data_IF_426707736030
#
_entry.id   IF_426707736030
#
_cell.length_a   1.000
_cell.length_b   1.000
_cell.length_c   1.000
_cell.angle_alpha   90.00
_cell.angle_beta   90.00
_cell.angle_gamma   90.00
#
_symmetry.space_group_name_H-M   'P 1'
#
loop_
_entity.id
_entity.type
_entity.pdbx_description
1 polymer ?
#
# COMPACT_ATOMS: atom_id res chain seq x y z
N UNK A 1 -24.16 -34.08 92.93
CA UNK A 1 -23.43 -34.74 92.03
C UNK A 1 -22.87 -34.79 90.92
N UNK A 2 -21.54 -34.46 90.35
CA UNK A 2 -21.73 -33.88 88.91
C UNK A 2 -22.02 -35.32 88.17
N UNK A 3 -21.74 -35.40 86.76
CA UNK A 3 -22.34 -34.52 85.74
C UNK A 3 -22.56 -34.73 84.36
N UNK A 4 -23.35 -34.40 83.43
CA UNK A 4 -23.41 -34.21 82.29
C UNK A 4 -24.88 -33.86 81.21
N UNK A 5 -24.27 -32.27 80.06
CA UNK A 5 -24.30 -32.59 78.94
C UNK A 5 -25.57 -32.18 78.10
N UNK A 6 -26.13 -32.00 77.14
CA UNK A 6 -25.40 -30.65 76.33
C UNK A 6 -26.88 -29.99 75.95
N UNK A 7 -26.53 -28.61 75.38
CA UNK A 7 -27.14 -27.27 75.35
C UNK A 7 -27.31 -27.61 73.53
N UNK A 8 -28.81 -27.24 73.02
CA UNK A 8 -28.59 -25.81 72.12
C UNK A 8 -29.60 -26.11 70.84
N UNK A 9 -30.77 -25.77 71.20
CA UNK A 9 -31.64 -26.03 69.62
C UNK A 9 -31.88 -24.52 69.25
N UNK A 10 -31.55 -24.46 68.06
CA UNK A 10 -31.90 -23.48 66.94
C UNK A 10 -32.06 -23.92 65.97
N UNK A 11 -32.95 -23.87 64.91
CA UNK A 11 -33.59 -24.16 63.66
C UNK A 11 -33.64 -23.06 63.51
N UNK A 12 -32.92 -22.51 62.06
CA UNK A 12 -33.17 -21.18 61.02
C UNK A 12 -33.66 -20.92 59.93
N UNK A 13 -34.88 -20.45 59.85
CA UNK A 13 -36.05 -20.41 58.43
C UNK A 13 -34.58 -19.50 57.39
N UNK A 14 -34.28 -20.62 56.63
CA UNK A 14 -34.06 -19.93 55.53
C UNK A 14 -34.94 -19.06 54.54
N UNK A 15 -34.92 -17.59 54.74
CA UNK A 15 -35.85 -16.78 53.61
C UNK A 15 -35.11 -16.96 52.23
N UNK A 16 -35.85 -17.28 51.41
CA UNK A 16 -35.55 -17.13 49.79
C UNK A 16 -35.11 -15.88 49.27
N UNK A 17 -34.38 -15.16 49.11
CA UNK A 17 -33.65 -14.08 48.25
C UNK A 17 -33.74 -14.52 47.00
N UNK A 18 -34.92 -13.92 46.18
CA UNK A 18 -34.47 -14.06 44.67
C UNK A 18 -33.77 -12.96 44.48
N UNK A 19 -32.50 -13.71 44.01
CA UNK A 19 -31.59 -12.86 42.94
C UNK A 19 -32.27 -12.96 41.70
N UNK A 20 -32.73 -11.62 41.64
CA UNK A 20 -32.74 -11.24 39.64
C UNK A 20 -31.30 -11.50 38.96
N UNK A 21 -31.04 -12.88 38.25
CA UNK A 21 -30.28 -12.40 36.88
C UNK A 21 -30.52 -11.36 36.13
N UNK A 22 -29.69 -10.00 36.31
CA UNK A 22 -29.70 -9.24 35.28
C UNK A 22 -28.47 -9.96 34.59
N UNK A 23 -29.02 -10.33 33.42
CA UNK A 23 -28.78 -11.16 32.07
C UNK A 23 -27.86 -9.36 31.39
N UNK A 24 -26.76 -10.13 31.44
CA UNK A 24 -25.56 -9.10 30.92
C UNK A 24 -26.30 -8.21 29.57
N UNK A 25 -26.17 -6.86 29.58
CA UNK A 25 -26.46 -6.24 28.68
C UNK A 25 -25.62 -6.84 27.42
N UNK A 26 -26.48 -6.80 26.08
CA UNK A 26 -25.74 -7.12 24.95
C UNK A 26 -24.22 -6.14 24.46
N UNK A 27 -23.57 -6.48 24.48
CA UNK A 27 -22.17 -5.95 24.21
C UNK A 27 -22.10 -5.18 22.91
N UNK A 28 -22.01 -3.89 23.03
CA UNK A 28 -22.65 -2.57 21.79
C UNK A 28 -21.42 -2.35 21.31
N UNK A 29 -20.25 -3.09 21.56
CA UNK A 29 -18.78 -2.68 21.33
C UNK A 29 -18.32 -3.88 19.94
N UNK A 30 -19.60 -4.32 18.58
CA UNK A 30 -19.06 -4.39 17.89
C UNK A 30 -18.72 -3.42 17.02
N UNK A 31 -17.11 -2.89 17.18
CA UNK A 31 -17.04 -1.71 16.39
C UNK A 31 -17.70 -2.33 14.96
N UNK A 32 -18.23 -1.20 14.27
CA UNK A 32 -19.25 -1.16 12.96
C UNK A 32 -18.22 -2.20 11.92
N UNK A 33 -18.48 -3.35 11.60
CA UNK A 33 -17.02 -4.16 10.45
C UNK A 33 -17.09 -3.38 9.51
N UNK A 34 -18.17 -2.34 8.78
CA UNK A 34 -17.71 -1.48 7.92
C UNK A 34 -16.68 -0.49 8.10
N UNK A 35 -16.12 -0.06 8.94
CA UNK A 35 -15.17 0.70 9.41
C UNK A 35 -13.87 0.51 9.11
N UNK A 36 -13.75 -1.04 8.90
CA UNK A 36 -12.49 -1.34 8.51
C UNK A 36 -12.19 -1.52 7.31
N UNK A 37 -13.56 -1.60 6.23
CA UNK A 37 -13.01 -1.02 4.66
C UNK A 37 -12.42 0.63 4.41
N UNK A 38 -12.31 1.01 5.42
CA UNK A 38 -11.90 2.58 5.17
C UNK A 38 -10.54 2.66 6.16
N UNK A 39 -10.29 1.60 6.49
CA UNK A 39 -8.73 1.84 7.42
C UNK A 39 -7.61 1.58 6.43
N UNK A 40 -6.52 1.55 6.93
CA UNK A 40 -4.92 1.00 6.18
C UNK A 40 -5.52 0.12 4.88
N UNK A 41 -4.48 0.20 3.77
CA UNK A 41 -4.67 -0.47 2.34
C UNK A 41 -4.94 -2.02 2.37
N UNK A 42 -5.88 -2.36 1.65
CA UNK A 42 -6.22 -3.92 1.82
C UNK A 42 -5.47 -4.78 0.17
N UNK A 43 -4.51 -5.49 1.00
CA UNK A 43 -3.39 -6.12 0.35
C UNK A 43 -4.00 -7.50 -0.16
N UNK A 44 -4.05 -7.81 -1.04
CA UNK A 44 -4.48 -9.53 -1.22
C UNK A 44 -3.75 -9.69 -2.71
N UNK A 45 -3.86 -11.41 -2.83
CA UNK A 45 -3.44 -11.84 -3.98
C UNK A 45 -4.90 -12.33 -4.69
N UNK A 46 -5.54 -12.38 -6.25
CA UNK A 46 -6.31 -13.00 -6.63
C UNK A 46 -6.46 -14.91 -6.99
N UNK A 47 -7.22 -15.00 -6.49
CA UNK A 47 -7.34 -16.68 -6.63
C UNK A 47 -7.51 -16.81 -8.18
N UNK A 48 -7.10 -18.25 -8.24
CA UNK A 48 -7.30 -18.88 -9.67
C UNK A 48 -8.39 -18.49 -11.03
N UNK A 49 -9.85 -18.29 -10.57
CA UNK A 49 -10.55 -17.70 -10.96
C UNK A 49 -10.53 -16.10 -11.70
N UNK A 50 -10.26 -15.69 -10.54
CA UNK A 50 -10.32 -13.67 -11.20
C UNK A 50 -8.77 -13.77 -11.35
N UNK A 51 -7.90 -14.63 -11.64
CA UNK A 51 -6.85 -14.87 -12.24
C UNK A 51 -7.20 -14.86 -13.66
N UNK A 52 -8.17 -15.60 -14.01
CA UNK A 52 -8.27 -16.19 -15.30
C UNK A 52 -9.60 -14.80 -15.73
N UNK A 53 -10.49 -14.07 -15.07
CA UNK A 53 -11.09 -13.29 -15.25
C UNK A 53 -10.34 -11.91 -15.56
N UNK A 54 -9.63 -11.36 -14.78
CA UNK A 54 -8.32 -10.50 -15.11
C UNK A 54 -7.63 -10.62 -16.42
N UNK A 55 -7.22 -11.88 -16.58
CA UNK A 55 -6.48 -11.94 -18.18
C UNK A 55 -7.41 -11.95 -19.26
N UNK A 56 -8.48 -12.31 -18.86
CA UNK A 56 -9.34 -12.12 -20.30
C UNK A 56 -9.66 -11.18 -20.62
N UNK A 57 -9.95 -10.11 -19.46
CA UNK A 57 -10.40 -8.59 -19.60
C UNK A 57 -9.34 -7.59 -20.37
N UNK A 58 -7.89 -8.18 -19.52
CA UNK A 58 -7.02 -7.22 -19.75
C UNK A 58 -6.62 -7.82 -21.17
N UNK A 59 -6.67 -8.94 -22.19
CA UNK A 59 -6.18 -9.37 -23.11
C UNK A 59 -7.23 -8.69 -24.11
N UNK A 60 -8.71 -8.19 -23.84
CA UNK A 60 -9.85 -8.00 -24.61
C UNK A 60 -9.10 -5.98 -24.67
N UNK A 61 -8.77 -5.51 -23.59
CA UNK A 61 -8.58 -3.94 -23.68
C UNK A 61 -6.86 -3.75 -24.29
N UNK A 62 -6.31 -5.27 -24.24
CA UNK A 62 -4.87 -4.99 -25.43
C UNK A 62 -5.48 -4.91 -26.83
N UNK A 63 -6.04 -6.04 -26.78
CA UNK A 63 -6.85 -5.43 -28.30
C UNK A 63 -7.34 -4.44 -28.90
N UNK A 64 -8.30 -4.07 -28.48
CA UNK A 64 -9.24 -2.61 -28.01
C UNK A 64 -8.46 -1.26 -28.11
N UNK A 65 -7.37 -1.42 -27.39
CA UNK A 65 -6.62 0.09 -27.34
C UNK A 65 -5.26 -0.11 -28.22
N UNK A 66 -5.12 -1.34 -29.11
CA UNK A 66 -3.91 -1.69 -29.67
C UNK A 66 -2.21 -1.71 -29.10
N UNK A 67 -2.83 -2.06 -27.74
CA UNK A 67 -1.48 -2.15 -26.96
C UNK A 67 -0.85 -0.72 -26.17
N UNK A 68 -1.85 0.07 -26.21
CA UNK A 68 -1.75 1.27 -26.15
C UNK A 68 -1.04 1.79 -24.60
N UNK A 69 -0.44 2.65 -24.39
CA UNK A 69 0.65 2.86 -23.27
C UNK A 69 -0.62 3.28 -22.32
N UNK A 70 -1.46 4.40 -22.85
CA UNK A 70 -2.54 5.46 -22.48
C UNK A 70 -3.05 4.71 -21.15
N UNK A 71 -3.56 5.47 -20.10
CA UNK A 71 -4.84 4.92 -19.56
C UNK A 71 -6.44 4.64 -20.94
N UNK A 72 -7.31 3.88 -20.05
CA UNK A 72 -8.17 4.36 -20.55
C UNK A 72 -9.45 3.82 -20.47
N UNK A 73 -10.67 4.77 -20.35
CA UNK A 73 -11.82 4.43 -19.43
C UNK A 73 -12.46 3.01 -20.24
N UNK A 74 -12.91 1.85 -19.64
CA UNK A 74 -13.35 0.97 -20.16
C UNK A 74 -15.01 0.22 -19.97
N UNK A 75 -14.98 0.49 -18.58
CA UNK A 75 -16.76 0.51 -18.06
C UNK A 75 -16.94 1.43 -17.24
N UNK A 76 -18.58 1.14 -17.09
CA UNK A 76 -18.91 1.96 -15.70
C UNK A 76 -19.98 0.69 -15.11
N UNK A 77 -19.86 0.61 -14.20
CA UNK A 77 -20.91 -0.58 -13.47
C UNK A 77 -21.84 0.19 -12.45
N UNK A 78 -22.71 -0.12 -12.47
CA UNK A 78 -23.88 0.41 -11.15
C UNK A 78 -23.83 -0.56 -9.73
N UNK A 79 -24.11 -0.11 -8.99
CA UNK A 79 -23.87 -0.68 -7.89
C UNK A 79 -25.75 -0.51 -7.31
N UNK A 80 -26.44 -1.81 -7.89
CA UNK A 80 -28.02 -1.80 -7.66
C UNK A 80 -28.31 -2.93 -6.27
N UNK A 81 -29.41 -1.91 -5.21
CA UNK A 81 -29.79 -2.96 -4.48
C UNK A 81 -30.73 -3.74 -4.75
N UNK A 82 -30.53 -5.34 -4.34
CA UNK A 82 -31.01 -6.20 -4.97
C UNK A 82 -32.07 -6.66 -3.29
N UNK A 83 -32.59 -6.70 -3.25
CA UNK A 83 -33.34 -7.28 -1.92
C UNK A 83 -32.21 -7.24 -0.86
N UNK A 84 -31.66 -8.16 0.04
CA UNK A 84 -30.90 -7.79 1.08
C UNK A 84 -29.20 -7.83 0.65
N UNK A 85 -29.00 -7.27 -0.38
CA UNK A 85 -27.51 -7.55 -1.13
C UNK A 85 -27.56 -6.48 -2.02
N UNK A 86 -26.28 -5.88 -2.36
CA UNK A 86 -25.47 -4.93 -3.65
C UNK A 86 -25.68 -6.20 -4.52
N UNK A 87 -25.98 -5.97 -5.63
CA UNK A 87 -25.65 -6.57 -7.34
C UNK A 87 -24.50 -5.24 -8.37
N UNK A 88 -24.05 -6.04 -8.47
CA UNK A 88 -23.40 -5.06 -9.56
C UNK A 88 -23.47 -5.69 -11.21
N UNK A 89 -23.88 -4.22 -11.72
CA UNK A 89 -24.76 -4.20 -12.99
C UNK A 89 -23.86 -3.74 -13.72
N UNK A 90 -23.38 -4.17 -15.02
CA UNK A 90 -23.07 -3.34 -16.17
C UNK A 90 -23.59 -2.10 -16.70
N UNK A 91 -23.08 -1.07 -16.67
CA UNK A 91 -23.90 0.22 -17.24
C UNK A 91 -23.80 0.16 -18.80
N UNK A 92 -24.71 0.14 -19.43
CA UNK A 92 -25.02 0.46 -20.91
C UNK A 92 -24.96 2.24 -21.54
N UNK A 93 -25.03 2.61 -20.15
CA UNK A 93 -25.20 4.20 -20.51
C UNK A 93 -24.18 5.11 -19.68
N UNK A 94 -22.68 4.61 -19.84
CA UNK A 94 -21.79 5.24 -18.92
C UNK A 94 -21.82 7.15 -18.69
N UNK A 95 -22.37 7.37 -17.32
CA UNK A 95 -22.20 8.84 -17.83
C UNK A 95 -21.46 9.59 -17.14
N UNK A 96 -20.29 8.81 -17.45
CA UNK A 96 -18.83 9.40 -16.99
C UNK A 96 -18.28 9.52 -18.41
N UNK A 97 -18.44 10.06 -19.01
CA UNK A 97 -17.45 10.62 -20.35
C UNK A 97 -15.70 10.01 -20.44
N UNK A 98 -15.98 8.81 -21.65
CA UNK A 98 -14.13 8.75 -21.61
C UNK A 98 -13.35 9.67 -22.03
N UNK A 99 -11.89 9.30 -20.98
CA UNK A 99 -10.82 10.00 -20.76
C UNK A 99 -10.40 9.93 -22.73
N UNK A 100 -10.47 11.70 -22.36
CA UNK A 100 -10.76 12.16 -24.01
C UNK A 100 -9.75 11.38 -25.24
N UNK A 101 -10.39 11.42 -26.54
CA UNK A 101 -10.00 10.57 -27.64
C UNK A 101 -10.47 9.09 -28.13
N UNK A 102 -11.22 8.28 -27.12
CA UNK A 102 -11.45 7.19 -27.30
C UNK A 102 -12.79 6.64 -27.34
N UNK A 103 -13.92 7.31 -27.60
CA UNK A 103 -15.22 6.65 -27.75
C UNK A 103 -15.67 5.19 -28.58
N UNK A 104 -14.81 4.80 -29.11
CA UNK A 104 -15.36 3.79 -30.05
C UNK A 104 -14.79 2.08 -28.73
N UNK A 105 -13.60 2.79 -28.09
CA UNK A 105 -13.30 1.24 -26.91
C UNK A 105 -14.84 1.14 -26.17
N UNK A 106 -15.20 2.18 -25.51
CA UNK A 106 -16.65 1.77 -24.21
C UNK A 106 -17.41 1.21 -24.88
N UNK A 107 -17.55 1.39 -26.61
CA UNK A 107 -18.85 1.18 -27.71
C UNK A 107 -18.47 -0.71 -27.64
N UNK A 108 -17.33 -0.70 -27.82
CA UNK A 108 -16.70 -2.05 -28.57
C UNK A 108 -16.67 -3.36 -27.59
N UNK A 109 -16.11 -2.74 -25.93
CA UNK A 109 -16.29 -3.54 -24.74
C UNK A 109 -17.73 -3.90 -24.44
N UNK A 110 -18.45 -3.33 -24.73
CA UNK A 110 -19.60 -3.20 -24.38
C UNK A 110 -20.68 -4.12 -25.20
N UNK A 111 -19.77 -3.91 -26.53
CA UNK A 111 -20.74 -5.26 -27.11
C UNK A 111 -19.99 -6.73 -27.06
N UNK A 112 -18.70 -7.05 -26.07
CA UNK A 112 -18.53 -7.87 -25.73
C UNK A 112 -19.25 -8.54 -24.26
N UNK A 113 -20.37 -9.46 -24.76
CA UNK A 113 -20.57 -9.93 -23.75
C UNK A 113 -20.15 -10.97 -22.53
N UNK A 114 -18.81 -11.65 -22.85
CA UNK A 114 -18.16 -12.36 -22.24
C UNK A 114 -16.99 -11.43 -21.42
N UNK A 115 -16.65 -10.23 -21.68
CA UNK A 115 -15.51 -9.55 -20.74
C UNK A 115 -16.48 -8.73 -19.95
N UNK A 116 -17.77 -8.38 -20.40
CA UNK A 116 -18.71 -7.46 -19.69
C UNK A 116 -19.26 -8.65 -18.49
N UNK A 117 -19.78 -9.79 -18.42
CA UNK A 117 -19.58 -10.94 -17.64
C UNK A 117 -17.90 -10.89 -16.48
N UNK A 118 -16.96 -11.14 -17.18
CA UNK A 118 -16.26 -11.08 -16.34
C UNK A 118 -15.32 -9.88 -15.51
N UNK A 119 -15.76 -8.79 -16.39
CA UNK A 119 -15.52 -7.68 -15.58
C UNK A 119 -16.19 -7.54 -14.05
N UNK A 120 -17.78 -7.61 -14.58
CA UNK A 120 -18.45 -7.60 -13.60
C UNK A 120 -18.40 -8.32 -12.21
N UNK A 121 -18.05 -9.79 -11.93
CA UNK A 121 -17.93 -10.75 -11.57
C UNK A 121 -16.23 -10.54 -10.87
N UNK A 122 -15.61 -9.83 -11.54
CA UNK A 122 -14.32 -9.56 -10.91
C UNK A 122 -14.58 -8.53 -9.90
N UNK A 123 -14.94 -7.31 -10.39
CA UNK A 123 -15.19 -6.27 -9.31
C UNK A 123 -15.87 -6.60 -8.51
N UNK A 124 -16.85 -7.20 -8.20
CA UNK A 124 -17.32 -7.62 -7.33
C UNK A 124 -16.64 -8.61 -6.45
N UNK A 125 -16.32 -9.30 -6.63
CA UNK A 125 -14.85 -10.27 -6.02
C UNK A 125 -13.79 -9.40 -5.23
N UNK A 126 -13.41 -8.80 -6.21
CA UNK A 126 -12.30 -7.56 -5.45
C UNK A 126 -12.98 -6.68 -4.10
N UNK A 127 -14.00 -6.34 -4.30
CA UNK A 127 -14.32 -5.56 -3.46
C UNK A 127 -15.04 -6.18 -2.30
N UNK A 128 -15.58 -7.45 -2.61
CA UNK A 128 -16.07 -8.43 -1.51
C UNK A 128 -14.77 -8.32 -0.55
N UNK A 129 -13.49 -9.32 -0.88
CA UNK A 129 -12.61 -9.40 -0.61
C UNK A 129 -11.57 -8.32 0.23
N UNK A 130 -11.65 -6.98 -0.06
CA UNK A 130 -11.47 -5.60 0.58
C UNK A 130 -12.47 -5.27 1.57
N UNK A 131 -13.40 -5.92 1.52
CA UNK A 131 -14.46 -5.05 2.35
C UNK A 131 -15.57 -4.46 2.48
N UNK A 132 -14.77 -3.97 1.08
CA UNK A 132 -15.65 -2.81 0.66
C UNK A 132 -17.10 -2.94 -0.21
N UNK A 133 -17.45 -3.77 -0.56
CA UNK A 133 -18.85 -4.60 -0.87
C UNK A 133 -19.67 -4.44 0.56
N UNK A 134 -19.33 -5.10 1.46
CA UNK A 134 -19.92 -4.93 2.78
C UNK A 134 -20.15 -3.69 3.12
N UNK A 135 -19.10 -2.90 3.52
CA UNK A 135 -19.58 -1.19 3.85
C UNK A 135 -20.45 -0.35 2.87
N UNK A 136 -20.47 -1.00 1.46
CA UNK A 136 -21.25 -0.21 0.43
C UNK A 136 -22.66 -0.77 0.67
N UNK A 137 -22.69 -1.55 1.22
CA UNK A 137 -24.19 -2.79 1.29
C UNK A 137 -24.98 -2.21 2.90
N UNK A 138 -23.91 -1.93 3.98
CA UNK A 138 -24.24 -1.40 5.25
C UNK A 138 -24.97 -0.17 4.82
N UNK A 139 -24.75 0.73 4.05
CA UNK A 139 -24.87 2.25 3.75
C UNK A 139 -25.38 2.55 3.40
N UNK A 140 -25.95 1.82 1.93
CA UNK A 140 -26.40 2.19 0.57
C UNK A 140 -27.83 3.17 1.06
N UNK A 141 -28.27 2.63 1.62
CA UNK A 141 -29.99 3.42 2.27
C UNK A 141 -29.59 4.56 2.12
N UNK A 142 -28.67 5.18 2.95
CA UNK A 142 -28.50 6.40 3.98
C UNK A 142 -27.61 7.13 2.41
N UNK A 143 -26.81 6.74 1.36
CA UNK A 143 -26.54 7.18 0.50
C UNK A 143 -27.26 7.71 -0.14
N UNK A 144 -28.50 6.76 -0.66
CA UNK A 144 -30.10 6.95 -1.74
C UNK A 144 -30.79 7.78 -1.07
N UNK A 145 -30.69 7.51 0.44
CA UNK A 145 -31.24 8.72 0.76
C UNK A 145 -31.24 10.25 0.72
N UNK A 146 -29.67 10.59 0.96
CA UNK A 146 -29.13 11.90 0.35
C UNK A 146 -28.93 11.95 -0.95
N UNK A 147 -29.59 11.12 -1.65
CA UNK A 147 -29.72 11.46 -3.40
C UNK A 147 -27.98 11.09 -4.10
N UNK A 148 -27.60 10.49 -3.34
CA UNK A 148 -25.90 9.47 -3.85
C UNK A 148 -26.33 8.11 -4.48
N UNK A 149 -25.58 7.79 -5.36
CA UNK A 149 -25.42 6.65 -5.92
C UNK A 149 -24.18 5.82 -5.89
N UNK A 150 -23.69 4.76 -5.53
CA UNK A 150 -22.12 4.11 -5.71
C UNK A 150 -21.88 3.88 -7.03
N UNK A 151 -21.28 4.26 -7.59
CA UNK A 151 -20.91 3.59 -9.18
C UNK A 151 -19.44 2.90 -9.29
N UNK A 152 -18.82 1.77 -9.82
CA UNK A 152 -18.01 1.76 -9.90
C UNK A 152 -17.11 2.02 -11.63
N UNK A 153 -16.09 2.80 -11.71
CA UNK A 153 -15.79 3.15 -13.27
C UNK A 153 -14.40 2.14 -13.16
N UNK A 154 -13.99 1.68 -14.12
CA UNK A 154 -12.80 1.06 -14.57
C UNK A 154 -11.81 1.29 -15.89
N UNK A 155 -10.88 1.43 -15.63
CA UNK A 155 -9.55 2.11 -16.13
C UNK A 155 -8.86 1.03 -16.50
N UNK A 156 -8.82 0.94 -17.75
CA UNK A 156 -7.00 -0.16 -18.13
C UNK A 156 -5.92 0.70 -18.29
N UNK A 157 -4.52 0.20 -17.75
CA UNK A 157 -3.20 0.83 -18.09
C UNK A 157 -2.39 -0.38 -18.88
N UNK A 158 -2.49 0.00 -20.15
CA UNK A 158 -1.33 -1.24 -20.78
C UNK A 158 -0.42 -1.21 -20.11
N UNK A 159 0.45 -0.07 -20.38
CA UNK A 159 2.22 -0.11 -20.00
C UNK A 159 2.35 0.93 -19.58
N UNK A 160 2.47 1.12 -18.25
CA UNK A 160 2.96 2.76 -17.50
C UNK A 160 4.07 2.94 -17.29
N UNK A 161 4.80 2.60 -18.21
CA UNK A 161 6.68 3.28 -18.66
C UNK A 161 6.24 4.13 -17.81
N UNK A 162 7.14 4.06 -16.33
CA UNK A 162 7.73 4.66 -15.58
C UNK A 162 7.77 6.11 -15.92
N UNK A 163 6.55 7.03 -16.09
CA UNK A 163 6.29 8.27 -16.17
C UNK A 163 7.03 8.97 -15.62
N UNK A 164 8.80 8.99 -15.09
CA UNK A 164 9.50 9.91 -14.00
C UNK A 164 9.16 11.32 -14.01
N UNK A 165 8.07 11.88 -15.20
CA UNK A 165 7.80 13.22 -14.39
C UNK A 165 6.35 13.22 -13.87
N UNK A 166 6.09 12.22 -13.18
CA UNK A 166 4.62 11.85 -12.48
C UNK A 166 5.16 11.82 -10.62
N UNK A 167 6.31 12.19 -10.29
CA UNK A 167 6.82 11.94 -9.34
C UNK A 167 6.06 12.63 -8.28
N UNK A 168 5.55 12.00 -7.10
CA UNK A 168 4.83 12.50 -6.33
C UNK A 168 3.82 11.78 -5.63
N UNK A 169 3.78 12.12 -4.27
CA UNK A 169 2.44 12.01 -3.38
C UNK A 169 1.06 12.41 -3.77
N UNK A 170 0.34 12.04 -4.44
CA UNK A 170 -1.25 12.49 -4.48
C UNK A 170 -2.52 11.66 -4.40
N UNK A 171 -3.80 11.98 -4.87
CA UNK A 171 -4.85 11.34 -4.41
C UNK A 171 -5.24 11.71 -5.97
N UNK A 172 -5.79 9.83 -5.98
CA UNK A 172 -6.10 10.01 -7.55
C UNK A 172 -7.79 10.54 -7.57
N UNK A 173 -8.31 11.18 -6.45
CA UNK A 173 -9.84 11.59 -6.13
C UNK A 173 -10.08 12.64 -7.35
N UNK A 174 -11.29 12.27 -8.37
CA UNK A 174 -12.06 12.94 -8.94
C UNK A 174 -12.86 13.88 -8.31
N UNK A 175 -13.27 13.99 -6.51
CA UNK A 175 -13.53 14.66 -5.52
C UNK A 175 -14.95 13.96 -5.44
N UNK A 176 -15.62 12.49 -5.87
CA UNK A 176 -16.47 11.49 -5.79
C UNK A 176 -15.96 10.22 -5.23
N UNK A 177 -14.53 10.01 -5.16
CA UNK A 177 -14.19 8.38 -5.25
C UNK A 177 -13.62 8.24 -3.93
N UNK A 178 -14.99 7.23 -3.77
CA UNK A 178 -14.62 6.96 -2.27
C UNK A 178 -13.19 5.39 -2.07
N UNK A 179 -13.37 4.98 -2.84
CA UNK A 179 -12.29 3.59 -2.56
C UNK A 179 -11.98 3.69 -4.14
N UNK A 180 -10.47 3.03 -4.13
CA UNK A 180 -9.21 2.55 -5.45
C UNK A 180 -9.33 1.42 -4.79
N UNK A 181 -9.00 0.67 -6.07
CA UNK A 181 -8.43 -0.28 -5.68
C UNK A 181 -7.64 -0.95 -7.53
N UNK A 182 -6.33 -1.08 -7.00
CA UNK A 182 -5.42 -1.32 -8.38
C UNK A 182 -5.30 -2.98 -8.65
N UNK A 183 -5.59 -3.48 -9.83
CA UNK A 183 -5.71 -5.05 -9.85
C UNK A 183 -4.22 -5.30 -10.85
N UNK A 184 -3.26 -5.70 -10.40
CA UNK A 184 -2.17 -6.34 -11.19
C UNK A 184 -2.12 -6.92 -12.23
N UNK A 185 -1.53 -7.38 -13.28
CA UNK A 185 -1.16 -8.55 -13.94
C UNK A 185 0.24 -8.53 -13.52
N UNK A 186 0.96 -9.39 -12.41
CA UNK A 186 2.35 -9.18 -12.40
C UNK A 186 2.32 -11.18 -11.89
N UNK A 187 3.37 -11.99 -12.20
CA UNK A 187 3.18 -12.79 -11.95
C UNK A 187 4.46 -13.63 -10.81
N UNK A 188 5.35 -12.19 -9.87
CA UNK A 188 6.09 -12.24 -9.08
C UNK A 188 5.50 -11.07 -8.23
N UNK A 189 5.81 -10.65 -6.44
CA UNK A 189 5.73 -9.78 -5.81
C UNK A 189 6.59 -8.89 -6.39
N UNK A 190 5.76 -7.62 -6.35
CA UNK A 190 5.93 -6.17 -6.45
C UNK A 190 5.78 -5.46 -5.78
N UNK A 191 6.77 -3.98 -5.76
CA UNK A 191 5.87 -2.69 -5.25
C UNK A 191 4.63 -2.59 -5.68
N UNK A 192 3.91 -1.94 -4.50
CA UNK A 192 2.75 -1.07 -4.64
C UNK A 192 3.02 0.36 -4.61
N UNK A 193 2.29 1.38 -4.23
CA UNK A 193 2.42 2.96 -4.36
C UNK A 193 2.35 2.67 -2.69
N UNK A 194 4.11 3.93 -2.49
CA UNK A 194 4.18 4.13 -1.60
C UNK A 194 2.89 4.95 -1.11
N UNK A 195 2.50 5.17 0.47
CA UNK A 195 1.43 5.92 0.58
C UNK A 195 2.09 6.49 2.18
N UNK A 196 0.79 7.51 2.25
CA UNK A 196 0.63 8.17 3.81
C UNK A 196 -0.66 8.08 3.92
N UNK A 197 -0.95 7.86 5.29
CA UNK A 197 -2.62 8.45 5.89
C UNK A 197 -2.62 9.74 6.16
N UNK A 198 -3.11 10.47 5.77
CA UNK A 198 -3.62 11.46 6.21
C UNK A 198 -4.07 11.89 7.38
N UNK A 199 -3.26 12.40 8.84
CA UNK A 199 -3.75 12.52 9.92
C UNK A 199 -4.53 13.84 9.79
N UNK A 200 -4.97 14.71 8.73
CA UNK A 200 -5.74 15.46 9.09
C UNK A 200 -6.44 15.95 7.67
N UNK A 201 -7.59 15.93 7.70
CA UNK A 201 -7.79 16.29 5.51
C UNK A 201 -7.62 17.85 5.63
N UNK A 202 -7.20 18.45 4.60
CA UNK A 202 -7.20 19.78 4.49
C UNK A 202 -8.66 20.13 4.22
N UNK A 203 -8.78 21.11 5.06
CA UNK A 203 -10.28 21.28 5.37
C UNK A 203 -10.95 22.36 4.47
N UNK A 204 -10.08 23.12 3.26
CA UNK A 204 -10.56 23.92 2.25
C UNK A 204 -10.48 22.79 1.20
N UNK A 205 -9.43 21.61 0.87
CA UNK A 205 -10.04 21.11 -0.23
C UNK A 205 -11.06 20.09 0.10
N UNK A 206 -11.06 19.59 1.05
CA UNK A 206 -12.31 18.46 1.25
C UNK A 206 -13.54 19.49 1.71
N UNK A 207 -13.79 20.29 1.55
CA UNK A 207 -15.04 21.46 1.83
C UNK A 207 -15.55 21.67 0.48
N UNK A 208 -14.44 22.21 -0.64
CA UNK A 208 -14.63 22.91 -1.48
C UNK A 208 -14.93 21.50 -2.57
N UNK A 209 -14.05 20.78 -2.58
CA UNK A 209 -14.62 19.84 -3.85
C UNK A 209 -15.26 18.23 -3.16
N UNK A 210 -14.80 17.79 -2.03
CA UNK A 210 -15.17 16.69 -1.75
C UNK A 210 -16.40 16.42 -1.27
N UNK A 211 -16.40 17.20 -0.16
CA UNK A 211 -18.02 17.13 0.77
C UNK A 211 -19.16 17.65 -0.26
N UNK A 212 -19.10 18.54 -1.45
CA UNK A 212 -20.53 18.64 -2.28
C UNK A 212 -20.64 17.23 -2.76
N UNK A 213 -19.92 16.30 -3.21
CA UNK A 213 -19.99 14.98 -4.62
C UNK A 213 -19.77 13.88 -3.81
N UNK A 214 -19.84 13.71 -2.13
CA UNK A 214 -20.35 12.80 -1.52
C UNK A 214 -21.11 12.97 -0.21
N UNK A 215 -22.03 11.79 -0.27
CA UNK A 215 -22.66 11.53 1.29
C UNK A 215 -22.27 11.74 2.32
N UNK A 216 -23.33 12.54 3.09
CA UNK A 216 -23.01 13.32 4.64
C UNK A 216 -22.63 12.09 5.75
N UNK A 217 -22.64 10.83 5.23
CA UNK A 217 -22.73 9.82 5.89
C UNK A 217 -20.96 8.78 5.41
N UNK A 218 -20.87 9.05 4.13
CA UNK A 218 -18.96 8.75 4.10
C UNK A 218 -18.40 9.62 4.72
N UNK A 219 -18.80 10.83 4.73
CA UNK A 219 -17.71 12.20 5.15
C UNK A 219 -17.55 11.81 6.34
N UNK A 220 -19.14 11.55 6.90
CA UNK A 220 -18.95 11.37 8.98
C UNK A 220 -17.52 10.30 8.72
N UNK A 221 -17.80 9.02 7.97
CA UNK A 221 -17.07 7.82 8.55
C UNK A 221 -15.55 7.97 8.39
N UNK A 222 -15.46 9.01 6.94
CA UNK A 222 -13.65 9.25 6.73
C UNK A 222 -13.32 10.33 7.69
N UNK A 223 -14.15 11.10 8.01
CA UNK A 223 -13.59 11.97 9.07
C UNK A 223 -13.01 11.10 10.50
N UNK A 224 -14.11 10.20 10.93
CA UNK A 224 -14.09 9.41 12.21
C UNK A 224 -12.44 8.40 11.97
N UNK A 225 -12.35 7.91 10.96
CA UNK A 225 -11.14 7.46 10.21
C UNK A 225 -9.55 8.53 10.16
N UNK A 226 -9.73 9.57 9.85
CA UNK A 226 -8.74 10.37 9.60
C UNK A 226 -8.49 10.76 11.22
N UNK A 227 -9.39 10.62 12.19
CA UNK A 227 -8.86 11.01 13.19
C UNK A 227 -8.11 10.19 13.96
N UNK A 228 -6.90 9.58 13.90
CA UNK A 228 -6.03 8.48 14.30
C UNK A 228 -5.98 9.91 15.33
N UNK A 229 -5.67 9.19 16.51
CA UNK A 229 -5.60 9.65 18.07
C UNK A 229 -4.29 10.57 18.20
N UNK A 230 -3.53 9.56 17.80
CA UNK A 230 -2.34 9.73 18.41
C UNK A 230 -0.94 11.41 17.38
N UNK A 231 -1.39 11.89 16.85
CA UNK A 231 -0.59 13.18 16.49
C UNK A 231 0.84 12.97 15.64
N UNK A 232 0.86 11.80 15.94
CA UNK A 232 2.63 11.20 15.45
C UNK A 232 2.69 10.40 14.67
N UNK A 233 3.26 11.32 13.63
CA UNK A 233 4.39 10.52 12.57
C UNK A 233 3.69 9.74 11.12
N UNK A 234 3.14 10.70 10.34
CA UNK A 234 2.79 10.69 9.24
C UNK A 234 4.16 10.22 8.81
N UNK A 235 4.27 8.32 8.52
CA UNK A 235 5.54 7.53 7.73
C UNK A 235 5.04 7.07 6.65
N UNK A 236 5.52 7.66 5.78
CA UNK A 236 5.43 6.57 4.35
C UNK A 236 5.18 5.12 4.47
N UNK A 237 4.47 4.54 4.46
CA UNK A 237 4.50 3.19 4.32
C UNK A 237 4.28 2.87 2.88
N UNK A 238 5.28 1.62 2.85
CA UNK A 238 5.73 1.09 1.65
C UNK A 238 4.18 -0.34 1.31
N UNK A 239 4.07 -0.56 0.15
CA UNK A 239 3.03 -1.92 0.64
C UNK A 239 3.63 -3.21 -0.68
N UNK A 240 3.81 -4.03 -0.55
CA UNK A 240 4.31 -5.04 -1.40
C UNK A 240 2.98 -5.95 -1.73
N UNK A 241 2.83 -6.17 -2.97
CA UNK A 241 1.43 -6.79 -3.78
C UNK A 241 2.23 -7.60 -4.10
N UNK A 242 1.42 -9.34 -3.83
CA UNK A 242 1.66 -10.34 -4.12
C UNK A 242 1.73 -10.62 -5.94
N UNK A 243 2.17 -11.73 -6.15
CA UNK A 243 2.10 -12.22 -7.22
C UNK A 243 0.01 -12.23 -7.91
N UNK A 244 0.19 -11.53 -9.00
CA UNK A 244 -1.52 -11.29 -9.49
C UNK A 244 -2.21 -10.47 -7.98
N UNK A 245 -1.72 -9.48 -7.34
CA UNK A 245 -2.07 -8.80 -6.41
C UNK A 245 -3.21 -7.86 -6.76
N UNK A 246 -3.83 -7.05 -5.59
CA UNK A 246 -4.39 -6.25 -5.54
C UNK A 246 -3.94 -5.12 -4.30
N UNK A 247 -3.85 -4.14 -4.63
CA UNK A 247 -4.12 -3.50 -3.35
C UNK A 247 -5.27 -2.06 -3.63
N UNK A 248 -6.05 -2.01 -2.16
CA UNK A 248 -6.84 -1.17 -2.02
C UNK A 248 -7.22 -0.13 -1.43
N UNK A 249 -7.49 1.27 -1.20
CA UNK A 249 -7.72 2.36 -0.44
C UNK A 249 -8.65 3.15 -0.39
N UNK A 250 -8.81 3.73 0.76
CA UNK A 250 -9.88 5.01 0.74
C UNK A 250 -9.21 6.25 0.35
N UNK A 251 -9.51 6.89 -1.07
CA UNK A 251 -8.99 7.74 -1.69
C UNK A 251 -8.36 8.79 -0.83
N UNK A 252 -9.82 9.43 -0.07
CA UNK A 252 -9.99 10.39 0.67
C UNK A 252 -9.04 10.39 2.05
N UNK A 253 -8.75 9.15 2.60
CA UNK A 253 -7.51 9.09 3.38
C UNK A 253 -6.03 8.72 2.96
N UNK A 254 -6.03 8.53 2.04
CA UNK A 254 -4.53 7.93 1.47
C UNK A 254 -3.79 9.10 0.10
N UNK A 255 -3.07 9.52 0.66
CA UNK A 255 -2.19 10.01 -0.14
C UNK A 255 -1.08 8.90 -0.78
N UNK A 256 -1.02 8.59 -1.99
CA UNK A 256 -0.10 7.40 -2.56
C UNK A 256 0.77 7.95 -3.49
N UNK A 257 1.89 7.71 -3.83
CA UNK A 257 2.89 7.16 -5.05
C UNK A 257 1.97 6.58 -6.61
N UNK A 258 2.66 7.03 -7.39
CA UNK A 258 2.63 6.70 -8.27
C UNK A 258 3.15 5.29 -8.39
N UNK A 259 2.72 4.05 -8.49
CA UNK A 259 3.71 2.65 -8.35
C UNK A 259 4.98 2.75 -9.13
N UNK A 260 5.87 3.04 -9.08
CA UNK A 260 6.87 3.32 -9.47
C UNK A 260 8.07 2.23 -9.54
N UNK A 261 8.39 1.53 -10.56
CA UNK A 261 10.01 0.91 -9.76
C UNK A 261 11.02 1.12 -9.57
N UNK A 262 11.06 2.49 -9.32
CA UNK A 262 12.07 3.69 -8.45
C UNK A 262 11.61 4.20 -7.27
N UNK A 263 11.03 2.97 -6.65
CA UNK A 263 10.91 2.95 -5.57
C UNK A 263 12.01 2.97 -4.20
N UNK A 264 12.30 3.32 -2.94
CA UNK A 264 13.12 3.47 -2.22
C UNK A 264 13.74 1.78 -2.23
N UNK A 265 14.04 1.31 -3.24
CA UNK A 265 14.94 0.12 -3.63
C UNK A 265 16.41 0.24 -3.81
N UNK A 266 17.59 -0.19 -3.41
CA UNK A 266 18.78 -0.58 -3.57
C UNK A 266 19.14 -1.78 -4.44
N UNK A 267 20.05 -1.79 -5.59
CA UNK A 267 19.79 -2.60 -6.38
C UNK A 267 20.87 -4.27 -5.33
N UNK A 268 20.80 -5.17 -5.54
CA UNK A 268 21.72 -6.14 -4.51
C UNK A 268 23.36 -5.72 -5.06
N UNK A 269 23.57 -5.47 -5.93
CA UNK A 269 24.75 -4.77 -6.33
C UNK A 269 25.64 -3.78 -5.24
N UNK A 270 25.05 -3.26 -5.74
CA UNK A 270 25.11 -1.48 -4.99
C UNK A 270 24.79 -1.76 -3.44
N UNK A 271 24.14 -2.73 -2.71
CA UNK A 271 24.23 -3.08 -1.35
C UNK A 271 25.15 -3.64 -0.97
N UNK A 272 25.26 -5.34 -1.38
CA UNK A 272 26.32 -6.07 -1.26
C UNK A 272 27.82 -5.16 -1.47
N UNK A 273 27.91 -4.11 -2.25
CA UNK A 273 29.20 -3.42 -2.56
C UNK A 273 29.43 -2.13 -1.16
N UNK A 274 27.92 -1.57 -0.83
CA UNK A 274 27.78 -1.20 0.73
C UNK A 274 28.50 -1.98 1.98
N UNK A 275 27.97 -2.98 1.95
CA UNK A 275 28.48 -3.86 3.02
C UNK A 275 29.63 -4.66 2.83
N UNK A 276 30.00 -4.61 2.01
CA UNK A 276 31.29 -5.18 1.45
C UNK A 276 32.28 -4.18 1.62
N UNK A 277 32.17 -3.03 1.68
CA UNK A 277 33.37 -1.83 1.60
C UNK A 277 32.82 -0.69 2.26
N UNK A 278 31.58 -0.79 3.45
CA UNK A 278 31.84 -0.04 4.28
C UNK A 278 32.62 0.60 5.26
N UNK A 279 33.54 1.08 5.12
CA UNK A 279 34.85 1.72 5.50
C UNK A 279 34.42 2.91 6.81
N UNK A 280 33.31 3.03 6.83
CA UNK A 280 33.34 4.51 7.63
C UNK A 280 33.82 4.45 8.94
N UNK A 281 35.05 5.41 8.99
CA UNK A 281 36.18 5.36 10.37
C UNK A 281 35.89 5.02 11.33
N UNK A 282 34.99 3.68 11.70
CA UNK A 282 34.95 2.79 12.76
C UNK A 282 34.55 1.21 12.63
N UNK A 283 35.04 0.94 12.15
CA UNK A 283 35.18 -0.67 12.09
C UNK A 283 35.47 -1.30 10.91
N UNK A 284 36.74 -2.24 10.95
CA UNK A 284 36.88 -3.59 9.80
C UNK A 284 36.16 -4.28 10.10
N UNK A 285 35.79 -4.36 11.17
CA UNK A 285 34.82 -5.57 12.05
C UNK A 285 33.21 -5.82 11.41
N UNK A 286 32.86 -4.62 10.23
CA UNK A 286 31.27 -4.78 9.71
C UNK A 286 32.05 -5.29 8.67
N UNK A 287 32.72 -4.66 7.82
CA UNK A 287 32.93 -5.42 6.72
C UNK A 287 33.40 -6.98 6.45
N UNK A 288 34.38 -7.22 7.19
CA UNK A 288 34.79 -8.82 7.98
C UNK A 288 33.53 -9.45 8.15
N UNK A 289 32.91 -9.02 9.20
CA UNK A 289 31.84 -9.77 9.36
C UNK A 289 30.65 -10.20 8.23
N UNK A 290 30.52 -9.20 7.72
CA UNK A 290 29.21 -9.38 6.53
C UNK A 290 30.09 -10.46 5.80
N UNK A 291 31.37 -9.95 5.39
CA UNK A 291 31.87 -11.30 4.38
C UNK A 291 31.91 -12.70 5.02
N UNK A 292 32.21 -12.60 6.25
CA UNK A 292 32.00 -13.92 6.84
C UNK A 292 30.68 -15.15 6.95
N UNK A 293 29.46 -13.74 7.40
CA UNK A 293 28.01 -14.34 6.98
C UNK A 293 27.91 -14.78 5.81
N UNK A 294 28.55 -13.71 5.07
CA UNK A 294 27.80 -14.28 3.47
C UNK A 294 28.74 -15.66 2.99
N UNK A 295 29.92 -15.94 3.79
CA UNK A 295 31.08 -16.92 3.70
C UNK A 295 29.98 -18.43 4.12
N UNK A 296 29.21 -18.04 5.01
CA UNK A 296 28.71 -19.08 5.91
C UNK A 296 27.64 -19.58 5.34
N UNK A 297 26.84 -18.39 4.75
CA UNK A 297 25.75 -19.03 3.77
C UNK A 297 26.01 -19.89 2.67
N UNK A 298 27.17 -19.13 1.98
CA UNK A 298 28.00 -19.40 0.96
C UNK A 298 29.13 -19.92 0.60
N UNK A 299 29.41 -21.08 0.74
CA UNK A 299 31.20 -21.20 1.51
C UNK A 299 32.29 -21.20 -0.08
N UNK A 300 31.59 -21.01 -1.19
CA UNK A 300 32.46 -20.50 -2.34
C UNK A 300 31.80 -19.28 -3.12
N UNK A 301 31.35 -18.00 -2.02
CA UNK A 301 31.34 -16.69 -2.53
C UNK A 301 32.59 -16.09 -2.78
N UNK A 302 33.51 -16.43 -1.50
CA UNK A 302 34.77 -15.51 -1.22
C UNK A 302 35.71 -16.59 -1.52
N UNK A 303 36.92 -16.27 -2.22
CA UNK A 303 37.57 -17.00 -2.97
C UNK A 303 39.17 -15.82 -2.70
N UNK A 304 40.17 -17.24 -2.98
CA UNK A 304 41.98 -16.08 -3.14
C UNK A 304 42.03 -14.92 -1.96
N UNK A 305 42.92 -14.21 -2.02
CA UNK A 305 43.43 -13.33 -1.52
C UNK A 305 42.00 -12.77 -0.55
N UNK A 306 41.20 -12.22 -0.78
CA UNK A 306 39.94 -11.76 -0.29
C UNK A 306 39.51 -13.25 0.90
N UNK A 307 39.54 -14.26 0.58
CA UNK A 307 39.35 -15.23 1.77
C UNK A 307 40.65 -15.63 2.35
N UNK A 308 41.67 -15.09 1.59
CA UNK A 308 42.87 -15.42 3.15
C UNK A 308 43.26 -14.16 3.90
N UNK A 309 42.18 -12.74 3.20
CA UNK A 309 42.59 -11.75 4.14
C UNK A 309 41.36 -11.86 5.29
N UNK A 310 40.12 -12.25 4.92
CA UNK A 310 38.96 -12.59 5.81
C UNK A 310 39.41 -13.60 7.02
N UNK A 311 39.95 -14.99 6.72
CA UNK A 311 40.81 -15.65 7.63
C UNK A 311 41.72 -15.32 8.30
N UNK A 312 42.87 -14.40 7.61
CA UNK A 312 44.14 -13.55 8.66
C UNK A 312 43.53 -12.63 9.68
N UNK A 313 42.74 -11.98 9.53
CA UNK A 313 41.17 -11.30 10.04
C UNK A 313 40.71 -11.70 11.25
N UNK A 314 39.99 -13.28 10.92
CA UNK A 314 38.91 -13.59 12.25
C UNK A 314 40.15 -14.46 13.01
N UNK A 315 41.04 -14.55 12.27
CA UNK A 315 42.43 -15.60 13.48
C UNK A 315 43.40 -14.33 14.70
N UNK A 316 43.12 -12.97 13.71
CA UNK A 316 43.88 -11.80 14.85
C UNK A 316 43.16 -10.88 15.71
N UNK A 317 41.41 -11.02 15.21
CA UNK A 317 40.75 -10.08 15.92
C UNK A 317 41.05 -10.98 17.30
N UNK A 318 41.37 -9.39 18.61
CA UNK A 318 41.21 -9.39 20.14
C UNK A 318 40.41 -10.10 20.17
N UNK A 319 40.30 -11.80 21.28
CA UNK A 319 38.89 -12.18 21.71
C UNK A 319 37.44 -11.24 22.81
N UNK A 320 37.84 -9.90 22.85
CA UNK A 320 36.76 -9.06 23.09
C UNK A 320 36.21 -9.05 21.84
N UNK A 321 36.77 -8.21 21.10
CA UNK A 321 36.11 -8.37 19.82
C UNK A 321 36.19 -9.36 18.42
N UNK A 322 36.18 -10.31 18.99
CA UNK A 322 35.95 -11.89 18.84
C UNK A 322 34.12 -12.00 18.83
N UNK A 323 33.56 -11.51 19.96
CA UNK A 323 32.29 -12.22 20.47
C UNK A 323 32.03 -11.00 19.76
N UNK A 324 32.12 -9.62 19.75
CA UNK A 324 31.38 -8.77 18.83
C UNK A 324 31.34 -9.02 16.76
N UNK A 325 32.15 -9.47 16.70
CA UNK A 325 32.16 -10.10 15.32
C UNK A 325 31.20 -11.09 14.86
N UNK A 326 30.94 -12.28 15.86
CA UNK A 326 30.18 -13.37 15.57
C UNK A 326 29.00 -12.73 15.90
N UNK A 327 28.22 -11.66 16.81
CA UNK A 327 27.27 -11.09 17.12
C UNK A 327 26.93 -10.52 15.96
N UNK A 328 27.91 -9.33 15.24
CA UNK A 328 27.66 -8.87 13.97
C UNK A 328 27.13 -9.72 12.86
N UNK A 329 27.91 -10.99 12.55
CA UNK A 329 27.95 -11.48 11.25
C UNK A 329 27.02 -12.79 11.77
N UNK A 330 26.65 -12.83 12.38
CA UNK A 330 24.77 -13.44 12.74
C UNK A 330 24.12 -12.66 12.44
N UNK A 331 24.10 -11.03 12.97
CA UNK A 331 23.12 -10.60 12.58
C UNK A 331 23.42 -10.22 11.19
N UNK A 332 24.22 -10.25 9.91
CA UNK A 332 24.26 -10.04 8.57
C UNK A 332 23.93 -11.15 7.80
N UNK A 333 24.12 -12.46 8.85
CA UNK A 333 23.37 -13.62 7.83
C UNK A 333 22.27 -13.85 7.25
N UNK A 334 21.06 -13.32 7.77
CA UNK A 334 19.56 -12.90 6.49
C UNK A 334 20.06 -11.84 5.62
N UNK A 335 20.69 -11.00 5.62
CA UNK A 335 20.93 -10.18 4.92
C UNK A 335 21.66 -10.52 3.37
N UNK A 336 22.86 -11.65 4.13
CA UNK A 336 23.68 -12.37 2.92
C UNK A 336 23.02 -13.21 2.77
N UNK A 337 21.90 -14.16 2.89
CA UNK A 337 21.17 -15.11 2.28
C UNK A 337 20.13 -14.66 1.47
N UNK A 338 19.51 -13.36 1.66
CA UNK A 338 18.73 -12.80 0.95
C UNK A 338 19.66 -12.11 -0.74
N UNK A 339 20.36 -11.73 -0.47
CA UNK A 339 21.45 -11.23 -1.48
C UNK A 339 21.58 -12.13 -2.13
N UNK A 340 21.95 -13.74 -1.60
CA UNK A 340 22.71 -14.62 -2.58
C UNK A 340 21.03 -15.22 -3.00
N UNK A 341 20.49 -14.88 -2.89
CA UNK A 341 18.80 -16.06 -3.05
C UNK A 341 18.42 -14.69 -4.52
N UNK A 342 18.73 -13.46 -3.85
CA UNK A 342 18.66 -12.37 -5.32
C UNK A 342 19.53 -12.28 -6.83
N UNK A 343 18.46 -12.94 -8.04
CA UNK A 343 19.63 -12.45 -9.02
C UNK A 343 19.78 -11.37 -9.24
N UNK A 344 21.45 -11.09 -10.17
CA UNK A 344 21.78 -10.26 -10.49
C UNK A 344 21.34 -8.87 -11.13
N UNK A 345 20.98 -7.80 -10.73
CA UNK A 345 20.04 -6.51 -11.02
C UNK A 345 18.56 -6.65 -10.44
N UNK A 346 18.62 -7.58 -9.24
CA UNK A 346 17.33 -7.70 -8.61
C UNK A 346 17.54 -6.21 -7.84
N UNK A 347 16.36 -5.64 -7.37
CA UNK A 347 16.27 -4.38 -6.01
C UNK A 347 15.62 -5.59 -5.47
N UNK A 348 16.94 -5.15 -3.80
CA UNK A 348 16.71 -5.05 -2.71
C UNK A 348 16.18 -3.80 -2.00
N UNK A 349 14.79 -4.00 -0.92
CA UNK A 349 13.95 -3.15 -0.65
C UNK A 349 14.49 -3.06 1.35
N UNK A 350 14.08 -2.60 1.61
CA UNK A 350 14.42 -1.82 3.22
C UNK A 350 13.06 -3.17 3.57
N UNK A 351 12.30 -3.56 3.37
CA UNK A 351 11.20 -4.25 3.89
C UNK A 351 11.64 -5.79 3.63
N UNK A 352 12.46 -6.23 2.50
CA UNK A 352 13.24 -6.98 2.21
C UNK A 352 14.22 -7.25 3.54
N UNK A 353 14.94 -6.79 4.04
CA UNK A 353 15.87 -6.51 5.45
C UNK A 353 15.22 -6.91 6.09
N UNK A 354 14.61 -6.79 6.13
CA UNK A 354 13.09 -6.58 7.57
C UNK A 354 12.76 -7.59 7.89
N UNK A 355 12.39 -7.99 6.83
CA UNK A 355 11.26 -9.65 6.85
C UNK A 355 12.58 -10.21 7.05
N UNK A 356 13.28 -10.20 6.36
CA UNK A 356 14.95 -11.25 6.11
C UNK A 356 15.19 -11.38 8.22
N UNK A 357 15.49 -10.03 8.85
CA UNK A 357 15.66 -10.39 10.07
C UNK A 357 15.02 -10.79 10.39
N UNK A 358 13.53 -10.60 10.79
CA UNK A 358 12.53 -11.67 11.43
C UNK A 358 12.13 -12.78 11.42
N UNK A 359 12.62 -13.15 10.46
CA UNK A 359 12.08 -14.71 10.14
C UNK A 359 13.58 -15.49 10.56
N UNK A 360 15.05 -14.49 10.89
CA UNK A 360 15.65 -15.48 11.64
C UNK A 360 15.78 -14.76 13.35
N UNK A 361 14.76 -14.03 13.62
CA UNK A 361 14.06 -14.31 14.90
C UNK A 361 14.49 -12.77 15.57
N UNK A 362 15.13 -12.12 14.96
CA UNK A 362 14.98 -10.25 14.96
C UNK A 362 13.39 -10.10 15.74
N UNK A 363 13.31 -9.46 16.89
CA UNK A 363 12.12 -8.81 17.08
C UNK A 363 12.23 -7.96 16.01
N UNK A 364 10.73 -7.16 15.56
CA UNK A 364 10.15 -6.36 14.86
C UNK A 364 11.08 -4.88 14.75
N UNK A 365 11.11 -4.49 16.64
CA UNK A 365 11.63 -3.10 16.54
C UNK A 365 12.87 -2.68 16.14
N UNK A 366 14.14 -3.93 16.07
CA UNK A 366 15.31 -4.34 16.07
C UNK A 366 15.31 -4.46 14.62
N UNK A 367 14.68 -5.21 13.82
CA UNK A 367 14.81 -5.38 12.16
C UNK A 367 14.41 -4.03 11.97
N UNK A 368 13.16 -3.30 12.25
CA UNK A 368 13.30 -1.77 11.72
C UNK A 368 14.38 -0.80 11.96
N UNK A 369 14.65 -0.79 12.90
CA UNK A 369 16.30 0.33 13.78
C UNK A 369 17.45 -0.06 12.90
N UNK A 370 17.59 -1.46 12.42
CA UNK A 370 18.72 -2.05 11.79
C UNK A 370 18.71 -1.26 10.27
N UNK A 371 17.64 -2.00 9.44
CA UNK A 371 17.23 -1.74 8.28
C UNK A 371 17.00 -0.25 7.90
N UNK A 372 16.55 0.66 8.74
CA UNK A 372 16.67 2.03 9.27
C UNK A 372 18.10 2.43 8.80
N UNK A 373 18.97 2.03 9.78
CA UNK A 373 20.17 2.52 10.41
C UNK A 373 21.03 1.99 8.67
N UNK A 374 21.27 0.69 7.75
CA UNK A 374 21.79 0.54 6.64
C UNK A 374 21.05 1.22 5.92
N UNK A 375 19.60 1.43 6.13
CA UNK A 375 19.15 1.98 4.58
C UNK A 375 19.94 4.01 4.49
N UNK A 376 19.47 3.85 5.66
CA UNK A 376 20.21 5.74 5.94
C UNK A 376 22.02 6.32 5.86
N UNK A 377 22.66 4.70 5.88
CA UNK A 377 23.75 4.87 5.84
C UNK A 377 23.93 4.78 4.01
N UNK A 378 24.06 3.57 4.01
CA UNK A 378 24.08 2.97 2.01
C UNK A 378 23.71 4.28 1.48
N UNK A 379 22.41 4.85 1.69
CA UNK A 379 21.41 5.39 0.23
C UNK A 379 21.62 7.27 0.80
N UNK A 380 22.38 8.18 1.69
CA UNK A 380 22.85 9.27 1.57
C UNK A 380 22.61 9.90 0.10
N UNK A 381 23.25 9.44 -0.69
CA UNK A 381 22.99 10.22 -1.90
C UNK A 381 21.77 10.19 -2.85
N UNK A 382 20.51 9.11 -2.66
CA UNK A 382 19.22 9.39 -3.16
C UNK A 382 18.58 10.25 -2.18
N UNK A 383 18.43 11.48 -3.13
CA UNK A 383 17.69 12.38 -2.83
C UNK A 383 16.22 12.78 -2.69
N UNK A 384 15.64 11.60 -2.62
CA UNK A 384 14.23 11.04 -2.19
C UNK A 384 14.30 11.07 -0.75
N UNK A 385 14.90 10.88 0.42
CA UNK A 385 14.82 11.00 1.36
C UNK A 385 13.83 12.18 2.00
N UNK A 386 14.45 13.06 1.28
CA UNK A 386 13.31 15.02 0.93
C UNK A 386 12.75 14.75 -0.25
N UNK A 387 11.63 13.41 -0.09
CA UNK A 387 10.42 13.67 -1.32
C UNK A 387 9.44 15.66 -0.90
N UNK A 388 9.96 16.49 -0.94
CA UNK A 388 9.10 17.58 -1.33
C UNK A 388 7.93 16.84 -2.55
N UNK A 389 6.66 17.28 -2.02
CA UNK A 389 5.36 17.52 -2.87
C UNK A 389 5.94 17.94 -4.31
N UNK A 390 6.46 17.20 -5.44
CA UNK A 390 6.74 18.36 -6.27
C UNK A 390 6.48 17.96 -7.33
N UNK A 391 5.57 18.76 -8.37
CA UNK A 391 4.74 18.32 -9.63
C UNK A 391 4.33 17.30 -9.86
N UNK A 392 3.08 17.10 -9.76
CA UNK A 392 1.87 17.02 -10.32
C UNK A 392 1.39 17.83 -11.37
N UNK A 393 1.63 17.10 -12.98
CA UNK A 393 1.38 18.11 -14.31
C UNK A 393 -0.10 18.25 -14.41
N UNK A 394 -0.19 19.02 -15.24
CA UNK A 394 -1.59 19.94 -15.51
C UNK A 394 -2.94 18.91 -15.32
N UNK A 395 -2.56 17.83 -15.46
CA UNK A 395 -3.94 16.47 -15.45
C UNK A 395 -4.56 16.44 -13.95
N UNK A 396 -3.78 16.91 -13.10
CA UNK A 396 -3.92 16.39 -11.63
C UNK A 396 -4.87 17.54 -11.24
N UNK A 397 -6.11 18.05 -11.35
CA UNK A 397 -6.50 19.74 -11.23
C UNK A 397 -6.18 20.13 -9.36
N UNK A 398 -5.48 20.82 -9.28
CA UNK A 398 -4.95 21.60 -8.47
C UNK A 398 -4.87 21.61 -6.71
N UNK A 399 -3.18 21.62 -6.83
CA UNK A 399 -3.20 22.02 -5.03
C UNK A 399 -2.10 20.77 -4.24
N UNK A 400 -0.93 21.04 -4.30
CA UNK A 400 -0.37 20.82 -3.39
C UNK A 400 1.34 20.85 -4.01
N UNK A 401 1.95 21.97 -4.25
CA UNK A 401 3.34 21.80 -4.84
C UNK A 401 4.12 22.45 -3.69
N UNK A 402 3.81 22.60 -2.68
CA UNK A 402 4.82 23.23 -1.30
C UNK A 402 5.47 21.74 -0.46
N UNK A 403 6.93 21.67 -0.14
CA UNK A 403 7.80 21.39 -0.05
C UNK A 403 7.53 21.41 1.78
N UNK A 404 6.69 22.20 2.03
CA UNK A 404 6.13 21.66 3.63
C UNK A 404 4.19 21.73 3.59
N UNK A 405 3.99 20.53 4.44
CA UNK A 405 2.36 20.62 4.44
C UNK A 405 1.98 21.79 5.43
N UNK A 406 0.78 22.25 5.09
CA UNK A 406 0.47 23.99 5.39
C UNK A 406 -0.07 23.58 7.05
N UNK A 407 1.13 24.11 8.14
CA UNK A 407 0.33 24.82 8.99
C UNK A 407 0.25 26.18 8.35
N UNK A 408 -1.26 27.14 9.15
CA UNK A 408 -1.93 28.09 8.99
C UNK A 408 -0.52 29.05 8.52
N UNK A 409 -0.88 29.77 7.49
CA UNK A 409 0.18 31.04 6.64
C UNK A 409 0.12 30.83 4.89
N UNK A 410 -0.58 32.35 4.12
CA UNK A 410 -0.20 32.67 2.93
C UNK A 410 0.89 32.03 2.18
N UNK A 411 1.39 31.30 1.30
CA UNK A 411 2.58 31.03 0.50
C UNK A 411 2.37 32.22 -0.52
N UNK A 412 3.08 32.77 -0.88
CA UNK A 412 3.51 33.37 -1.97
C UNK A 412 4.10 32.37 -3.67
N UNK A 413 4.08 32.85 -4.98
CA UNK A 413 4.34 32.50 -5.80
C UNK A 413 5.59 32.09 -6.27
N UNK A 414 6.76 31.27 -6.30
CA UNK A 414 7.70 31.02 -6.80
C UNK A 414 7.31 30.88 -7.89
N UNK A 415 8.07 32.03 -9.29
CA UNK A 415 8.35 31.66 -10.32
C UNK A 415 9.02 30.36 -11.03
N UNK A 416 8.78 29.69 -11.61
CA UNK A 416 9.48 27.80 -12.24
C UNK A 416 10.47 28.88 -12.75
N UNK A 417 11.29 28.51 -12.10
CA UNK A 417 12.88 28.51 -12.93
C UNK A 417 12.77 27.80 -14.37
N UNK A 418 12.74 28.65 -15.27
CA UNK A 418 13.00 27.89 -16.81
C UNK A 418 14.20 26.94 -16.52
N UNK A 419 14.21 25.84 -17.10
CA UNK A 419 15.64 24.98 -17.31
C UNK A 419 15.92 25.25 -18.78
N UNK A 420 17.33 26.31 -18.00
CA UNK A 420 18.20 26.82 -19.13
C UNK A 420 19.22 25.54 -19.44
N UNK A 421 18.65 25.10 -20.69
CA UNK A 421 19.14 24.01 -21.48
C UNK A 421 20.79 24.52 -21.43
N UNK A 422 21.59 23.50 -20.89
CA UNK A 422 23.29 23.40 -21.30
C UNK A 422 23.60 22.59 -20.58
N UNK A 423 23.46 21.04 -20.86
CA UNK A 423 24.67 20.08 -20.38
C UNK A 423 24.45 18.24 -20.68
N UNK A 424 25.06 17.98 -21.92
CA UNK A 424 25.20 16.59 -21.89
C UNK A 424 23.79 15.46 -22.70
N UNK A 425 23.87 15.39 -23.68
CA UNK A 425 23.15 14.74 -24.93
C UNK A 425 24.34 13.72 -24.66
N UNK A 426 24.01 12.46 -24.64
CA UNK A 426 24.22 10.84 -24.48
C UNK A 426 24.58 10.01 -23.39
N UNK A 427 23.76 9.79 -22.41
CA UNK A 427 23.11 8.40 -22.15
C UNK A 427 22.31 8.03 -22.79
N UNK A 428 22.19 6.49 -23.15
CA UNK A 428 21.24 5.74 -23.76
C UNK A 428 20.66 6.15 -22.32
N UNK A 429 19.03 5.92 -22.63
CA UNK A 429 18.85 5.50 -21.03
C UNK A 429 18.85 3.85 -20.85
N UNK A 430 19.50 3.36 -19.77
CA UNK A 430 19.97 2.35 -19.52
C UNK A 430 18.15 1.53 -18.99
N UNK A 431 18.14 0.75 -20.13
CA UNK A 431 17.06 0.26 -19.51
C UNK A 431 17.08 -0.89 -18.46
N UNK A 432 16.75 -0.37 -17.27
CA UNK A 432 16.73 -1.18 -15.93
C UNK A 432 15.88 -2.27 -15.86
N UNK A 433 15.88 -3.13 -16.64
CA UNK A 433 14.91 -4.44 -16.46
C UNK A 433 13.44 -3.72 -15.97
N UNK A 434 13.12 -2.79 -16.20
CA UNK A 434 12.04 -2.88 -15.75
C UNK A 434 10.68 -3.41 -16.64
N UNK A 435 10.17 -3.99 -15.84
CA UNK A 435 8.38 -5.04 -16.13
C UNK A 435 7.49 -3.72 -16.47
N UNK A 436 7.09 -3.62 -17.66
CA UNK A 436 5.63 -2.90 -17.32
C UNK A 436 4.97 -3.86 -16.20
N UNK A 437 4.34 -2.35 -16.00
CA UNK A 437 3.01 -2.20 -14.65
C UNK A 437 1.78 -2.49 -15.45
N UNK A 438 1.30 -3.53 -15.74
CA UNK A 438 -0.38 -3.49 -16.54
C UNK A 438 -1.22 -3.58 -15.05
N UNK A 439 -1.93 -2.80 -15.35
CA UNK A 439 -3.30 -2.95 -14.07
C UNK A 439 -4.53 -3.04 -14.54
N UNK A 440 -5.73 -3.15 -14.28
CA UNK A 440 -6.83 -2.29 -14.04
C UNK A 440 -7.01 -1.41 -12.81
N UNK A 441 -7.49 -0.59 -13.10
CA UNK A 441 -8.09 0.52 -11.62
C UNK A 441 -9.81 0.51 -11.55
N UNK A 442 -9.96 0.38 -10.48
CA UNK A 442 -11.30 0.42 -10.24
C UNK A 442 -11.68 1.87 -9.45
N UNK A 443 -12.66 2.62 -9.62
CA UNK A 443 -12.89 3.25 -9.17
C UNK A 443 -14.55 3.64 -8.29
N UNK A 444 -15.02 3.46 -6.79
CA UNK A 444 -16.16 3.65 -6.46
C UNK A 444 -16.29 5.12 -6.39
N UNK A 445 -17.15 5.35 -7.12
CA UNK A 445 -17.44 7.16 -6.99
C UNK A 445 -18.74 6.88 -6.83
N UNK A 446 -19.43 8.48 -6.05
CA UNK A 446 -20.89 8.28 -5.93
C UNK A 446 -20.95 9.87 -7.21
N UNK A 447 -22.76 9.36 -7.52
CA UNK A 447 -23.42 10.61 -8.33
C UNK A 447 -23.89 11.08 -7.66
N UNK A 448 -24.48 11.73 -7.85
CA UNK A 448 -25.68 12.74 -7.48
C UNK A 448 -27.13 12.52 -7.89
N UNK A 449 -27.97 11.64 -7.52
CA UNK A 449 -29.51 11.96 -8.64
C UNK A 449 -29.85 13.16 -8.86
N UNK A 450 -30.10 13.32 -9.77
CA UNK A 450 -30.93 14.44 -10.50
C UNK A 450 -32.24 15.20 -9.75
N UNK A 451 -32.40 16.29 -8.96
CA UNK A 451 -33.94 16.38 -7.74
C UNK A 451 -34.47 15.80 -8.67
N UNK A 452 -35.47 14.90 -8.85
CA UNK A 452 -36.66 14.58 -9.77
C UNK A 452 -37.91 15.62 -8.66
#
# INVERSE_FOLDING_TARGET
MNPAISTGLTGTYQVAQALASKEPAPSTNSEPQGLKALSDPKIFALDAHDIDRRNSVMETCRSLTNHSDAPHRICEINIVKAHDNLSLEFSDDPSTKPIATLTDIQADFKNDAHAKAQIVDLAENVLQQSGQLQYLNDNIDSFTKEGFHPVITIDYYGDRKTDVNTIGFHRDSTDSTLFVDLIYNTNHPIDGPEYLKSGTLDQDYFKEFVQPNMPTTALEHINAESIEHDGANQKIKLCRIPADGVVGFTDALVFHSTPQEASRAVLKEDLFGHLNNDSGNNSDINEYAFKHAYRLENPGSIKGEELENLEEYVENISPWNKRNFDEISETFRPIAKLILNSRDGDKIYKIDVQEAMIEHGFGVEAAQDYADTLYHRTLRQNPLDEVALINCGNTCHSRLTSTSFPLPGKMEREKSLERTGAQGRNQAPLNNGAQPREFLRLWVQFKKSDPT
#
